data_IF_753031343689
#
_entry.id   IF_753031343689
#
_cell.length_a   1.000
_cell.length_b   1.000
_cell.length_c   1.000
_cell.angle_alpha   90.00
_cell.angle_beta   90.00
_cell.angle_gamma   90.00
#
_symmetry.space_group_name_H-M   'P 1'
#
loop_
_entity.id
_entity.type
_entity.pdbx_description
1 polymer ?
#
# COMPACT_ATOMS: atom_id res chain seq x y z
N UNK A 1 20.92 19.96 23.48
CA UNK A 1 21.48 19.55 22.29
C UNK A 1 20.77 20.10 21.43
N UNK A 2 21.41 20.43 20.34
CA UNK A 2 21.34 20.54 19.02
C UNK A 2 20.49 19.65 18.24
N UNK A 3 19.58 19.83 17.80
CA UNK A 3 19.04 18.92 16.77
C UNK A 3 18.68 19.31 15.44
N UNK A 4 19.40 18.57 14.03
CA UNK A 4 18.74 19.07 12.99
C UNK A 4 17.79 18.43 12.43
N UNK A 5 16.26 19.07 11.77
CA UNK A 5 15.15 18.51 11.08
C UNK A 5 15.67 18.81 9.82
N UNK A 6 15.68 17.57 9.16
CA UNK A 6 14.93 17.42 7.59
C UNK A 6 13.67 17.21 7.56
N UNK A 7 12.99 18.16 6.29
CA UNK A 7 11.97 18.09 6.08
C UNK A 7 12.07 17.52 4.28
N UNK A 8 11.18 16.76 4.24
CA UNK A 8 10.83 16.60 2.96
C UNK A 8 9.27 16.04 2.29
N UNK A 9 8.83 16.21 1.17
CA UNK A 9 7.67 16.25 1.03
C UNK A 9 7.24 15.46 -0.36
N UNK A 10 6.65 14.70 0.01
CA UNK A 10 6.40 13.14 -1.21
C UNK A 10 5.18 12.74 -2.04
N UNK A 11 4.94 13.28 -3.27
CA UNK A 11 3.49 12.98 -3.64
C UNK A 11 3.62 12.04 -5.06
N UNK A 12 2.44 11.36 -4.81
CA UNK A 12 2.06 9.99 -5.64
C UNK A 12 1.34 10.76 -6.79
N UNK A 13 1.81 10.98 -7.97
CA UNK A 13 1.12 11.01 -9.58
C UNK A 13 0.76 9.33 -9.28
N UNK A 14 -0.79 9.43 -8.97
CA UNK A 14 -1.64 8.34 -9.73
C UNK A 14 -2.69 7.47 -8.87
N UNK A 15 -3.19 9.13 -7.63
CA UNK A 15 -4.31 8.70 -6.94
C UNK A 15 -5.19 9.91 -7.70
N UNK A 16 -5.48 9.80 -8.89
CA UNK A 16 -6.56 10.44 -9.23
C UNK A 16 -7.95 9.75 -8.51
N UNK A 17 -8.19 10.48 -7.51
CA UNK A 17 -9.71 10.44 -7.00
C UNK A 17 -10.73 10.42 -7.98
N UNK A 18 -10.99 9.34 -8.68
CA UNK A 18 -11.66 9.19 -9.62
C UNK A 18 -13.19 8.35 -8.90
N UNK A 19 -13.51 8.70 -7.68
CA UNK A 19 -14.30 7.78 -6.80
C UNK A 19 -15.73 8.38 -6.93
N UNK A 20 -16.38 9.38 -7.61
CA UNK A 20 -17.71 9.61 -7.49
C UNK A 20 -18.26 10.08 -8.85
N UNK A 21 -17.87 8.97 -9.46
CA UNK A 21 -18.58 9.47 -11.32
C UNK A 21 -19.02 8.09 -12.08
N UNK A 22 -19.10 6.90 -11.64
CA UNK A 22 -19.21 5.81 -12.30
C UNK A 22 -19.68 4.50 -11.76
N UNK A 23 -19.97 4.71 -10.14
CA UNK A 23 -21.21 3.73 -9.22
C UNK A 23 -22.34 4.34 -9.37
N UNK A 24 -22.74 5.49 -9.38
CA UNK A 24 -24.16 5.95 -9.25
C UNK A 24 -25.14 5.47 -10.82
N UNK A 25 -24.50 5.34 -12.16
CA UNK A 25 -25.27 5.14 -13.07
C UNK A 25 -25.50 3.95 -13.79
N UNK A 26 -24.53 3.11 -12.91
CA UNK A 26 -24.72 1.09 -12.89
C UNK A 26 -26.02 0.90 -12.16
N UNK A 27 -25.99 1.39 -10.65
CA UNK A 27 -26.72 1.17 -10.17
C UNK A 27 -28.55 1.42 -10.21
N UNK A 28 -28.70 2.49 -11.40
CA UNK A 28 -29.91 2.93 -11.28
C UNK A 28 -30.10 2.39 -12.72
N UNK A 29 -29.28 1.37 -13.48
CA UNK A 29 -29.93 0.81 -14.25
C UNK A 29 -30.17 -0.64 -14.14
N UNK A 30 -29.81 -1.03 -13.01
CA UNK A 30 -29.81 -2.29 -12.45
C UNK A 30 -31.31 -2.81 -11.46
N UNK A 31 -31.95 -1.82 -11.63
CA UNK A 31 -33.34 -2.17 -10.50
C UNK A 31 -33.31 -3.05 -9.05
N UNK A 32 -32.65 -2.78 -8.07
CA UNK A 32 -32.78 -3.76 -6.94
C UNK A 32 -31.91 -3.02 -5.64
N UNK A 33 -32.57 -2.96 -4.73
CA UNK A 33 -31.83 -2.26 -3.77
C UNK A 33 -30.70 -3.28 -2.60
N UNK A 34 -30.18 -2.51 -2.10
CA UNK A 34 -29.27 -3.12 -1.22
C UNK A 34 -28.56 -4.68 -1.51
N UNK A 35 -28.20 -4.70 -2.33
CA UNK A 35 -26.52 -5.51 -2.70
C UNK A 35 -25.41 -4.33 -2.62
N UNK A 36 -24.78 -4.67 -1.40
CA UNK A 36 -23.96 -3.94 -1.07
C UNK A 36 -22.91 -4.38 -2.13
N UNK A 37 -22.58 -3.62 -3.18
CA UNK A 37 -21.48 -3.43 -4.10
C UNK A 37 -20.42 -4.30 -3.73
N UNK A 38 -19.70 -5.00 -4.33
CA UNK A 38 -18.43 -5.75 -4.34
C UNK A 38 -16.66 -4.73 -4.51
N UNK A 39 -17.05 -3.55 -4.04
CA UNK A 39 -16.49 -2.75 -4.89
C UNK A 39 -16.71 -1.32 -4.92
N UNK A 40 -16.31 -0.77 -3.61
CA UNK A 40 -16.30 1.12 -3.13
C UNK A 40 -15.47 0.94 -1.73
N UNK A 41 -14.23 0.09 -1.72
CA UNK A 41 -13.56 0.55 -1.30
C UNK A 41 -12.24 0.31 -1.04
N UNK A 42 -11.65 0.89 -2.10
CA UNK A 42 -10.47 0.74 -2.65
C UNK A 42 -9.73 0.88 -1.73
N UNK A 43 -8.84 -0.31 -1.04
CA UNK A 43 -7.87 -0.07 0.27
C UNK A 43 -7.07 0.58 -0.36
N UNK A 44 -7.04 2.08 -0.12
CA UNK A 44 -5.83 2.85 -0.22
C UNK A 44 -4.98 2.60 0.23
N UNK A 45 -3.65 2.23 0.11
CA UNK A 45 -2.48 1.95 0.41
C UNK A 45 -1.99 3.02 1.69
N UNK A 46 -2.30 3.23 2.72
CA UNK A 46 -1.65 4.49 3.90
C UNK A 46 -0.58 4.58 3.69
N UNK A 47 -0.22 5.72 2.87
CA UNK A 47 1.74 5.92 2.94
C UNK A 47 2.25 6.57 3.93
N UNK A 48 1.37 6.68 5.03
CA UNK A 48 2.11 6.89 6.88
C UNK A 48 2.37 5.43 7.32
N UNK A 49 1.59 4.54 6.87
CA UNK A 49 1.73 3.56 7.85
C UNK A 49 2.80 2.79 6.88
N UNK A 50 3.32 2.78 5.53
CA UNK A 50 4.31 2.60 4.78
C UNK A 50 5.73 3.17 5.75
N UNK A 51 5.14 4.76 5.60
CA UNK A 51 6.26 5.44 5.86
C UNK A 51 7.05 5.12 7.56
N UNK A 52 6.49 4.77 8.62
CA UNK A 52 6.53 4.41 9.69
C UNK A 52 6.44 2.98 10.20
N UNK A 53 6.83 2.09 9.37
CA UNK A 53 6.68 0.94 8.96
C UNK A 53 7.87 0.28 9.69
N UNK A 54 7.86 -1.06 10.39
CA UNK A 54 9.06 -1.65 10.73
C UNK A 54 10.29 -2.16 9.67
N UNK A 55 9.26 -2.62 8.18
CA UNK A 55 9.89 -3.25 7.18
C UNK A 55 10.84 -1.93 6.50
N UNK A 56 10.16 -0.58 6.52
CA UNK A 56 11.01 0.51 5.78
C UNK A 56 12.43 0.79 6.70
N UNK A 57 11.85 0.91 8.17
CA UNK A 57 13.37 1.15 8.88
C UNK A 57 14.29 -0.29 8.58
N UNK A 58 13.85 -1.03 8.68
CA UNK A 58 14.91 -2.40 8.35
C UNK A 58 15.78 -1.81 7.62
N UNK A 59 14.90 -1.84 6.32
CA UNK A 59 16.02 -1.88 4.85
C UNK A 59 16.65 -0.17 5.35
N UNK A 60 16.26 0.45 5.59
CA UNK A 60 17.12 1.39 5.77
C UNK A 60 17.86 1.73 6.98
N UNK A 61 17.77 0.95 8.01
CA UNK A 61 19.25 0.80 8.90
C UNK A 61 19.98 -0.31 8.28
N UNK A 62 20.05 -1.15 7.52
CA UNK A 62 20.92 -2.20 6.67
C UNK A 62 21.77 -1.48 5.51
N UNK A 63 20.85 -0.55 5.07
CA UNK A 63 22.34 0.37 4.09
C UNK A 63 23.08 0.82 4.44
N UNK A 64 23.74 0.95 3.60
CA UNK A 64 25.37 1.71 3.44
C UNK A 64 25.41 2.90 2.80
N UNK A 65 25.88 4.01 3.44
CA UNK A 65 26.17 5.15 2.76
C UNK A 65 27.44 5.12 2.09
N UNK A 66 26.86 5.90 0.73
CA UNK A 66 28.11 5.75 -0.02
C UNK A 66 29.40 7.11 0.05
N UNK A 67 29.67 7.33 1.33
CA UNK A 67 30.26 8.28 1.85
C UNK A 67 31.88 7.68 2.73
N UNK A 68 32.88 8.11 1.83
CA UNK A 68 34.20 7.82 2.43
C UNK A 68 34.71 8.10 4.10
N UNK A 69 33.15 8.57 4.62
CA UNK A 69 33.58 9.75 5.88
C UNK A 69 32.99 8.16 6.90
N UNK A 70 32.41 7.69 6.53
CA UNK A 70 31.80 6.90 7.08
C UNK A 70 32.24 5.38 7.07
N UNK A 71 32.54 4.43 6.18
CA UNK A 71 33.65 3.61 5.76
C UNK A 71 32.41 2.35 5.73
N UNK A 72 32.81 1.36 5.81
CA UNK A 72 32.26 0.16 5.73
C UNK A 72 30.51 -0.02 7.05
N UNK A 73 30.26 0.97 7.36
CA UNK A 73 29.18 0.79 8.26
C UNK A 73 28.09 1.18 7.49
N UNK A 74 27.40 0.46 8.18
CA UNK A 74 26.06 0.63 8.00
C UNK A 74 24.89 1.54 8.64
N UNK A 75 24.03 2.23 8.43
CA UNK A 75 22.92 3.46 9.48
C UNK A 75 22.70 3.45 10.39
N UNK A 76 22.28 1.83 10.66
CA UNK A 76 22.16 1.69 12.48
C UNK A 76 23.48 1.83 13.11
N UNK A 77 24.58 1.47 12.54
CA UNK A 77 25.60 1.44 13.31
C UNK A 77 25.96 3.11 13.42
N UNK A 78 26.07 3.88 12.30
CA UNK A 78 26.25 5.11 12.49
C UNK A 78 25.65 6.01 13.22
N UNK A 79 24.12 5.63 13.58
CA UNK A 79 23.08 5.94 14.56
C UNK A 79 23.28 5.48 15.76
N UNK A 80 23.60 4.49 16.32
CA UNK A 80 24.20 4.13 17.69
C UNK A 80 25.61 5.19 17.99
N UNK A 81 26.43 5.36 17.10
CA UNK A 81 27.46 5.77 17.58
C UNK A 81 27.39 7.03 17.94
N UNK A 82 26.66 7.79 17.05
CA UNK A 82 25.77 9.18 17.19
C UNK A 82 25.12 9.26 17.99
N UNK A 83 24.26 8.43 18.71
CA UNK A 83 23.60 8.75 19.72
C UNK A 83 24.70 8.04 21.29
N UNK A 84 25.60 7.62 21.27
CA UNK A 84 26.52 7.64 22.07
C UNK A 84 27.74 8.55 22.09
N UNK A 85 27.81 9.71 21.21
CA UNK A 85 28.59 10.68 21.19
C UNK A 85 28.11 11.48 22.22
N UNK A 86 26.64 11.84 22.30
CA UNK A 86 25.81 12.47 22.92
C UNK A 86 25.22 11.85 24.04
N UNK A 87 25.67 10.49 24.74
CA UNK A 87 25.72 10.34 25.87
C UNK A 87 26.32 10.65 27.10
N UNK A 88 25.89 11.46 28.23
CA UNK A 88 26.31 12.06 28.84
C UNK A 88 25.34 12.18 30.17
N UNK A 89 26.07 12.43 31.33
CA UNK A 89 25.19 12.43 32.75
C UNK A 89 23.96 12.89 32.74
N UNK A 90 23.16 13.56 31.75
CA UNK A 90 21.78 13.73 32.36
C UNK A 90 21.06 14.15 31.07
N UNK A 91 21.44 13.16 29.99
CA UNK A 91 21.24 13.25 28.26
C UNK A 91 20.30 12.02 27.85
N UNK A 92 21.46 11.24 27.10
CA UNK A 92 21.22 9.85 26.45
C UNK A 92 21.52 8.63 27.83
N UNK A 93 21.30 7.79 27.58
CA UNK A 93 21.37 6.62 28.30
C UNK A 93 23.07 5.80 27.33
N UNK A 94 23.75 5.52 27.47
CA UNK A 94 24.45 5.22 27.05
C UNK A 94 24.20 3.75 26.37
N UNK A 95 24.46 3.12 24.44
CA UNK A 95 23.78 2.03 24.32
C UNK A 95 25.40 0.81 23.86
N UNK A 96 25.19 -0.18 24.91
CA UNK A 96 26.15 -0.98 24.45
C UNK A 96 25.98 -1.34 22.89
N UNK A 97 27.00 -1.08 22.20
CA UNK A 97 26.78 -1.69 20.26
C UNK A 97 27.06 -3.15 20.72
N UNK A 98 25.48 -3.68 20.42
CA UNK A 98 25.14 -5.48 20.22
C UNK A 98 26.98 -5.67 19.39
N UNK A 99 27.28 -7.47 19.64
CA UNK A 99 28.07 -7.83 18.60
C UNK A 99 27.38 -8.52 17.91
N UNK A 100 26.04 -8.96 17.63
CA UNK A 100 25.59 -9.67 16.69
C UNK A 100 24.47 -8.41 15.52
N UNK A 101 25.28 -8.96 14.43
CA UNK A 101 24.63 -8.20 13.21
C UNK A 101 23.14 -7.88 13.46
N UNK A 102 22.39 -8.72 14.10
CA UNK A 102 20.70 -8.55 13.99
C UNK A 102 20.35 -7.74 15.29
N UNK A 103 21.27 -7.63 16.17
CA UNK A 103 21.18 -7.11 17.04
C UNK A 103 21.78 -5.42 16.63
N UNK A 104 22.10 -5.14 16.02
CA UNK A 104 22.91 -3.71 15.65
C UNK A 104 21.43 -2.96 14.93
N UNK A 105 21.01 -3.65 14.00
CA UNK A 105 19.83 -3.04 13.09
C UNK A 105 18.88 -3.47 13.86
N UNK A 106 18.24 -3.72 14.79
CA UNK A 106 17.70 -3.96 15.90
C UNK A 106 17.48 -2.53 16.50
N UNK A 107 18.47 -2.15 17.30
CA UNK A 107 18.71 -1.16 18.42
C UNK A 107 18.57 0.45 16.93
N UNK A 108 19.30 -0.15 16.17
CA UNK A 108 19.31 1.47 15.05
C UNK A 108 17.82 1.53 14.61
N UNK A 109 17.24 0.48 14.31
CA UNK A 109 15.67 0.44 13.81
C UNK A 109 14.69 1.62 14.92
N UNK A 110 15.09 0.95 15.93
CA UNK A 110 14.47 1.78 16.98
C UNK A 110 15.25 3.58 17.39
N UNK A 111 16.03 3.89 17.02
CA UNK A 111 16.50 5.14 16.91
C UNK A 111 16.11 5.95 15.87
N UNK A 112 15.87 5.21 14.76
CA UNK A 112 15.16 5.49 13.58
C UNK A 112 13.98 5.88 13.92
N UNK A 113 12.98 5.11 14.47
CA UNK A 113 11.47 5.34 14.31
C UNK A 113 11.53 6.58 15.46
N UNK A 114 11.88 6.48 16.62
CA UNK A 114 12.59 7.74 17.62
C UNK A 114 12.61 9.26 16.55
N UNK A 115 13.68 8.69 15.87
CA UNK A 115 14.13 10.25 14.77
C UNK A 115 12.90 10.22 13.86
N UNK A 116 11.62 9.83 13.59
CA UNK A 116 10.71 9.95 12.53
C UNK A 116 9.55 10.27 12.83
N UNK A 117 9.21 11.35 12.17
CA UNK A 117 7.68 11.49 11.57
C UNK A 117 7.19 11.75 10.41
N UNK A 118 6.15 11.41 10.18
CA UNK A 118 5.74 11.36 9.13
C UNK A 118 3.90 11.82 9.12
N UNK A 119 4.00 12.52 8.27
CA UNK A 119 2.22 13.17 8.10
C UNK A 119 1.69 13.43 6.94
N UNK A 120 0.34 12.95 6.50
CA UNK A 120 -0.53 13.48 5.56
C UNK A 120 -0.80 14.82 5.60
N UNK A 121 -0.34 15.70 4.56
CA UNK A 121 -1.38 17.13 4.92
C UNK A 121 -2.87 16.84 4.16
N UNK A 122 -3.36 17.67 4.06
CA UNK A 122 -4.71 18.39 3.68
C UNK A 122 -4.90 17.75 2.11
N UNK A 123 -3.88 18.00 1.67
CA UNK A 123 -3.81 18.06 0.16
C UNK A 123 -3.09 16.27 -0.07
N UNK A 124 -3.30 15.44 0.93
CA UNK A 124 -2.75 14.24 0.33
C UNK A 124 -1.11 13.94 0.04
N UNK A 125 -0.56 14.94 0.46
CA UNK A 125 1.14 15.11 0.62
C UNK A 125 1.56 14.44 1.52
N UNK A 126 2.29 13.89 1.27
CA UNK A 126 3.02 13.29 2.26
C UNK A 126 4.61 13.99 3.00
N UNK A 127 4.27 14.58 4.30
CA UNK A 127 5.50 15.28 4.88
C UNK A 127 6.14 14.29 5.97
N UNK A 128 7.63 13.71 5.01
CA UNK A 128 8.77 13.39 6.28
C UNK A 128 9.54 14.06 7.12
N UNK A 129 9.78 14.22 8.49
CA UNK A 129 10.93 14.35 9.08
C UNK A 129 11.25 13.60 10.15
N UNK A 130 12.74 14.11 9.74
CA UNK A 130 13.71 13.55 10.28
C UNK A 130 14.86 13.82 11.30
N UNK A 131 14.49 13.59 12.63
CA UNK A 131 15.93 14.14 13.44
C UNK A 131 17.09 13.43 14.29
N UNK A 132 17.72 14.51 13.66
CA UNK A 132 19.17 13.72 14.31
C UNK A 132 20.35 15.01 14.64
N UNK A 133 20.98 14.49 15.53
CA UNK A 133 22.71 15.48 15.97
C UNK A 133 23.56 16.01 15.01
N UNK A 134 23.42 14.76 13.63
CA UNK A 134 24.36 15.12 12.48
C UNK A 134 23.69 15.81 11.34
N UNK A 135 23.98 16.75 10.68
CA UNK A 135 23.82 17.17 9.49
C UNK A 135 23.65 16.46 8.00
N UNK A 136 24.71 15.27 7.95
CA UNK A 136 25.13 14.72 6.88
C UNK A 136 24.17 13.21 7.30
N UNK A 137 24.06 12.52 8.41
CA UNK A 137 22.95 11.78 8.67
C UNK A 137 21.47 11.74 8.47
N UNK A 138 20.98 13.15 8.85
CA UNK A 138 19.70 13.94 8.79
C UNK A 138 19.62 13.41 7.11
N UNK A 139 20.51 13.91 6.28
CA UNK A 139 20.15 13.96 5.22
C UNK A 139 20.27 12.52 4.08
N UNK A 140 21.12 12.12 4.53
CA UNK A 140 21.27 10.59 3.85
C UNK A 140 20.03 9.69 3.89
N UNK A 141 19.64 9.86 5.37
CA UNK A 141 18.82 8.92 6.27
C UNK A 141 17.13 9.09 5.86
N UNK A 142 17.25 11.11 5.18
CA UNK A 142 15.87 10.77 4.83
C UNK A 142 15.99 10.55 3.04
N UNK A 143 16.94 10.79 2.17
CA UNK A 143 16.87 10.16 0.83
C UNK A 143 16.53 9.01 0.89
N UNK A 144 17.32 8.42 1.96
CA UNK A 144 17.25 6.50 1.64
C UNK A 144 15.57 6.31 2.47
N UNK A 145 15.38 7.26 3.23
CA UNK A 145 13.41 7.11 3.41
C UNK A 145 12.63 7.64 2.42
N UNK A 146 12.90 8.37 1.32
CA UNK A 146 12.18 8.92 0.50
C UNK A 146 12.52 7.52 -0.75
N UNK A 147 13.37 7.26 -1.19
CA UNK A 147 13.68 5.97 -2.17
C UNK A 147 12.62 4.91 -1.48
N UNK A 148 13.03 4.27 -0.34
CA UNK A 148 12.46 2.77 0.07
C UNK A 148 11.19 2.94 0.02
N UNK A 149 10.21 4.11 0.76
CA UNK A 149 9.06 4.60 0.47
C UNK A 149 8.55 4.15 -0.86
N UNK A 150 9.43 5.16 -1.38
CA UNK A 150 8.83 5.07 -2.99
C UNK A 150 8.86 3.44 -3.64
N UNK A 151 10.18 2.65 -3.25
CA UNK A 151 10.22 2.06 -4.20
C UNK A 151 9.09 0.30 -3.34
N UNK A 152 8.89 0.55 -2.06
CA UNK A 152 7.87 -0.24 -1.62
C UNK A 152 6.05 0.42 -2.20
N UNK A 153 6.17 1.35 -2.29
CA UNK A 153 4.73 2.07 -2.92
C UNK A 153 4.62 1.34 -4.42
N UNK A 154 5.47 1.88 -5.26
CA UNK A 154 5.40 0.87 -5.88
C UNK A 154 5.41 -0.27 -6.28
N UNK A 155 5.88 -1.03 -5.21
CA UNK A 155 5.78 -2.59 -5.42
C UNK A 155 4.34 -3.24 -4.89
N UNK A 156 3.89 -1.87 -3.97
CA UNK A 156 2.57 -2.30 -3.30
C UNK A 156 1.52 -2.13 -4.16
N UNK A 157 1.29 -1.38 -4.98
CA UNK A 157 0.11 -0.68 -6.17
C UNK A 157 0.36 -2.24 -6.89
N UNK A 158 1.93 -2.40 -7.60
CA UNK A 158 1.68 -3.22 -8.36
C UNK A 158 1.38 -4.91 -7.92
N UNK A 159 1.61 -5.11 -6.83
CA UNK A 159 1.14 -6.35 -6.50
C UNK A 159 -0.55 -6.25 -6.32
N UNK A 160 -1.03 -5.15 -5.62
CA UNK A 160 -2.49 -5.23 -5.66
C UNK A 160 -3.31 -5.03 -7.07
N UNK A 161 -2.95 -4.46 -7.71
CA UNK A 161 -3.45 -4.58 -9.13
C UNK A 161 -2.93 -5.77 -10.30
N UNK A 162 -2.31 -6.83 -9.21
CA UNK A 162 -2.03 -8.18 -9.58
C UNK A 162 -3.01 -9.07 -9.55
N UNK A 163 -2.88 -8.92 -7.80
CA UNK A 163 -4.08 -9.82 -7.23
C UNK A 163 -5.50 -9.42 -7.40
N UNK A 164 -6.06 -8.18 -7.78
CA UNK A 164 -7.35 -7.45 -8.42
C UNK A 164 -7.38 -8.22 -9.86
N UNK A 165 -6.13 -8.76 -10.16
CA UNK A 165 -6.32 -9.15 -12.14
C UNK A 165 -7.13 -10.51 -11.51
N UNK A 166 -6.37 -11.13 -10.98
CA UNK A 166 -6.06 -12.74 -10.81
C UNK A 166 -7.24 -13.55 -9.95
N UNK A 167 -8.15 -12.14 -9.21
CA UNK A 167 -9.39 -12.39 -8.64
C UNK A 167 -10.34 -12.32 -10.03
N UNK A 168 -10.45 -11.29 -10.57
CA UNK A 168 -11.09 -10.86 -11.67
C UNK A 168 -11.24 -12.28 -12.78
N UNK A 169 -9.81 -12.88 -13.11
CA UNK A 169 -9.44 -14.13 -14.00
C UNK A 169 -10.69 -15.18 -13.06
N UNK A 170 -9.83 -15.77 -12.21
CA UNK A 170 -10.63 -16.45 -11.52
C UNK A 170 -12.08 -15.83 -11.07
N UNK A 171 -12.73 -15.37 -10.75
CA UNK A 171 -14.39 -15.11 -11.09
C UNK A 171 -14.95 -15.46 -12.34
N UNK A 172 -14.13 -14.93 -13.45
CA UNK A 172 -14.71 -15.35 -14.95
C UNK A 172 -14.90 -16.81 -14.99
N UNK A 173 -13.69 -17.33 -14.41
CA UNK A 173 -13.36 -18.72 -14.95
C UNK A 173 -14.51 -19.86 -13.88
N UNK A 174 -14.52 -19.20 -13.45
CA UNK A 174 -15.67 -20.01 -12.36
C UNK A 174 -16.95 -19.62 -12.92
N UNK A 175 -17.52 -18.53 -13.07
CA UNK A 175 -19.15 -18.43 -13.92
C UNK A 175 -19.06 -18.92 -14.93
N UNK A 176 -17.82 -19.13 -15.87
CA UNK A 176 -17.73 -19.79 -17.13
C UNK A 176 -17.79 -21.37 -16.59
N UNK A 177 -17.61 -22.26 -15.80
CA UNK A 177 -17.70 -23.36 -15.26
C UNK A 177 -18.97 -23.79 -14.81
N UNK A 178 -19.57 -23.19 -14.07
CA UNK A 178 -21.19 -22.95 -13.85
C UNK A 178 -22.14 -22.83 -15.02
N UNK A 179 -21.74 -21.69 -16.12
CA UNK A 179 -22.51 -21.78 -17.34
C UNK A 179 -22.41 -23.45 -18.28
N UNK A 180 -21.53 -23.89 -18.13
CA UNK A 180 -20.76 -25.35 -18.99
C UNK A 180 -21.74 -26.17 -17.95
N UNK A 181 -22.09 -26.29 -16.74
CA UNK A 181 -22.88 -27.55 -16.16
C UNK A 181 -23.78 -27.09 -16.62
N UNK A 182 -24.51 -25.53 -16.48
CA UNK A 182 -25.75 -25.67 -17.24
C UNK A 182 -26.17 -26.16 -18.69
N UNK A 183 -25.27 -25.98 -19.63
CA UNK A 183 -25.19 -26.40 -20.82
C UNK A 183 -25.58 -28.10 -21.20
N UNK A 184 -24.43 -28.80 -19.80
CA UNK A 184 -24.77 -29.67 -20.06
C UNK A 184 -26.18 -30.61 -19.40
N UNK A 185 -26.90 -30.17 -18.75
CA UNK A 185 -27.72 -29.78 -17.76
C UNK A 185 -28.83 -30.37 -19.16
N UNK A 186 -28.80 -28.48 -19.56
CA UNK A 186 -29.69 -29.25 -20.73
C UNK A 186 -30.02 -29.80 -21.73
N UNK A 187 -28.60 -30.41 -22.55
CA UNK A 187 -27.91 -31.18 -23.72
C UNK A 187 -28.80 -33.24 -22.30
N UNK A 188 -28.88 -32.60 -21.51
CA UNK A 188 -28.92 -34.10 -20.79
C UNK A 188 -30.96 -34.02 -20.53
N UNK A 189 -30.80 -32.94 -20.61
CA UNK A 189 -32.43 -32.79 -20.94
C UNK A 189 -33.49 -33.05 -22.64
N UNK A 190 -32.34 -32.51 -22.70
CA UNK A 190 -33.14 -32.23 -24.57
C UNK A 190 -33.15 -34.31 -24.74
N UNK A 191 -31.57 -34.43 -24.59
CA UNK A 191 -31.31 -36.04 -24.88
C UNK A 191 -32.73 -36.96 -24.43
N UNK A 192 -33.06 -37.20 -22.86
CA UNK A 192 -34.27 -37.22 -22.71
C UNK A 192 -35.75 -37.13 -23.05
N UNK A 193 -35.98 -35.91 -23.16
CA UNK A 193 -37.28 -35.65 -23.82
C UNK A 193 -37.04 -35.25 -25.16
N UNK A 194 -36.84 -36.00 -25.94
CA UNK A 194 -36.11 -35.96 -27.20
C UNK A 194 -37.78 -36.48 -27.87
N UNK A 195 -38.27 -37.74 -27.34
CA UNK A 195 -39.67 -37.91 -28.05
C UNK A 195 -40.64 -37.63 -27.21
N UNK A 196 -40.87 -37.31 -25.99
CA UNK A 196 -41.75 -36.18 -25.22
C UNK A 196 -42.95 -35.71 -25.94
N UNK A 197 -44.70 -35.31 -25.24
CA UNK A 197 -45.22 -34.43 -25.96
C UNK A 197 -45.01 -33.09 -25.62
N UNK A 198 -44.50 -32.28 -26.11
CA UNK A 198 -44.07 -30.73 -25.83
C UNK A 198 -44.99 -29.62 -25.29
N UNK A 199 -46.64 -30.81 -25.49
CA UNK A 199 -47.75 -29.87 -24.64
C UNK A 199 -47.71 -30.28 -23.08
N UNK A 200 -46.82 -30.93 -22.73
CA UNK A 200 -46.82 -31.72 -21.46
C UNK A 200 -46.08 -30.37 -20.12
N UNK A 201 -46.56 -29.33 -19.69
CA UNK A 201 -45.66 -28.81 -18.83
C UNK A 201 -44.65 -29.04 -18.15
N UNK A 202 -44.81 -30.56 -17.72
CA UNK A 202 -43.82 -31.34 -16.90
C UNK A 202 -42.81 -31.45 -17.36
N UNK A 203 -42.26 -31.52 -19.02
CA UNK A 203 -41.06 -31.37 -19.63
C UNK A 203 -40.47 -30.16 -20.06
N UNK A 204 -41.63 -29.16 -20.26
CA UNK A 204 -41.63 -27.72 -21.08
C UNK A 204 -41.02 -26.92 -19.63
N UNK A 205 -41.27 -27.04 -18.39
CA UNK A 205 -40.94 -25.92 -17.07
C UNK A 205 -39.54 -26.11 -16.91
N UNK A 206 -39.35 -27.35 -16.72
CA UNK A 206 -37.27 -27.36 -16.24
C UNK A 206 -36.93 -26.82 -17.47
N UNK A 207 -37.02 -27.09 -18.75
CA UNK A 207 -36.22 -26.45 -20.05
C UNK A 207 -36.27 -25.03 -19.86
N UNK A 208 -37.32 -24.34 -19.79
CA UNK A 208 -37.99 -22.65 -19.07
C UNK A 208 -37.53 -22.88 -18.67
N UNK A 209 -37.16 -22.65 -17.34
CA UNK A 209 -36.36 -22.57 -16.27
C UNK A 209 -34.54 -22.62 -16.25
N UNK A 210 -34.49 -23.73 -16.78
CA UNK A 210 -32.79 -23.83 -17.20
C UNK A 210 -32.06 -22.84 -18.21
N UNK A 211 -32.96 -22.71 -19.27
CA UNK A 211 -32.77 -21.52 -20.57
C UNK A 211 -32.88 -19.91 -19.56
N UNK A 212 -33.86 -20.01 -18.48
CA UNK A 212 -33.74 -18.35 -17.95
C UNK A 212 -32.14 -18.61 -16.94
N UNK A 213 -31.80 -19.56 -16.25
CA UNK A 213 -30.61 -19.60 -15.43
C UNK A 213 -29.68 -19.30 -16.22
N UNK A 214 -29.44 -20.14 -17.76
CA UNK A 214 -28.38 -19.87 -18.40
C UNK A 214 -28.33 -18.50 -19.06
N UNK A 215 -29.70 -18.09 -19.17
CA UNK A 215 -29.37 -16.14 -19.37
C UNK A 215 -28.89 -15.03 -18.39
N UNK A 216 -29.28 -15.68 -16.91
CA UNK A 216 -28.37 -14.71 -16.08
C UNK A 216 -27.06 -15.25 -16.09
N UNK A 217 -26.91 -16.25 -16.24
CA UNK A 217 -25.23 -16.38 -15.56
C UNK A 217 -24.51 -15.79 -17.37
N UNK A 218 -24.86 -16.04 -18.00
CA UNK A 218 -24.63 -15.29 -19.46
C UNK A 218 -24.14 -13.81 -19.51
N UNK A 219 -25.61 -13.25 -18.96
CA UNK A 219 -24.76 -11.66 -18.47
C UNK A 219 -23.82 -11.21 -17.41
N UNK A 220 -23.79 -12.44 -16.40
CA UNK A 220 -23.02 -12.42 -15.22
C UNK A 220 -21.71 -12.50 -15.69
N UNK A 221 -21.26 -13.65 -16.88
CA UNK A 221 -20.11 -13.95 -17.42
C UNK A 221 -19.89 -12.60 -18.21
N UNK A 222 -20.55 -11.76 -19.16
CA UNK A 222 -20.05 -10.61 -20.24
C UNK A 222 -19.46 -9.43 -18.61
N UNK A 223 -20.29 -9.10 -17.55
CA UNK A 223 -19.70 -8.14 -16.81
C UNK A 223 -18.90 -8.64 -16.16
N UNK A 224 -18.53 -9.32 -16.02
CA UNK A 224 -16.76 -10.06 -15.08
C UNK A 224 -16.14 -10.02 -16.66
N UNK A 225 -16.24 -10.60 -17.38
CA UNK A 225 -15.55 -10.13 -18.26
C UNK A 225 -14.94 -8.91 -18.46
N UNK A 226 -16.22 -7.96 -18.69
CA UNK A 226 -15.45 -6.67 -18.56
C UNK A 226 -14.74 -5.83 -17.59
N UNK A 227 -14.99 -6.35 -16.85
CA UNK A 227 -14.67 -6.55 -15.19
C UNK A 227 -12.98 -6.96 -14.73
N UNK A 228 -12.59 -7.92 -16.02
CA UNK A 228 -11.17 -8.83 -15.86
C UNK A 228 -10.40 -7.94 -17.00
N UNK A 229 -11.52 -7.20 -17.70
CA UNK A 229 -10.85 -6.65 -18.81
C UNK A 229 -10.13 -4.90 -18.12
N UNK A 230 -11.20 -4.51 -17.71
CA UNK A 230 -10.82 -3.35 -16.70
C UNK A 230 -9.61 -3.61 -15.93
N UNK A 231 -9.31 -4.50 -15.52
CA UNK A 231 -8.75 -5.07 -14.00
C UNK A 231 -7.05 -5.09 -15.17
N UNK A 232 -7.44 -5.95 -15.83
CA UNK A 232 -6.05 -6.02 -16.99
C UNK A 232 -5.17 -4.25 -17.48
N UNK A 233 -6.25 -3.41 -18.20
CA UNK A 233 -6.07 -2.21 -18.02
C UNK A 233 -5.88 -1.36 -17.44
N UNK A 234 -6.34 -1.75 -15.74
CA UNK A 234 -5.29 -0.66 -14.42
C UNK A 234 -4.02 -1.34 -14.69
N UNK A 235 -3.77 -3.04 -14.36
CA UNK A 235 -2.42 -3.24 -14.14
C UNK A 235 -1.28 -2.82 -15.36
N UNK A 236 -1.87 -2.90 -16.40
CA UNK A 236 -0.58 -2.02 -17.59
C UNK A 236 -0.24 -1.01 -16.86
N UNK A 237 -1.38 -0.31 -16.56
CA UNK A 237 -1.37 1.70 -16.44
C UNK A 237 -1.15 1.72 -15.23
N UNK A 238 -0.88 0.72 -14.22
CA UNK A 238 -0.29 1.19 -12.93
C UNK A 238 1.05 1.26 -12.60
N UNK A 239 1.85 2.27 -13.01
CA UNK A 239 3.10 2.86 -13.09
C UNK A 239 2.69 4.14 -11.74
N UNK A 240 2.35 3.60 -10.25
CA UNK A 240 2.31 5.22 -9.63
C UNK A 240 4.07 5.69 -9.64
N UNK A 241 4.09 7.38 -10.01
CA UNK A 241 5.29 8.03 -9.97
C UNK A 241 5.30 8.89 -8.66
N UNK A 242 6.27 8.46 -8.33
CA UNK A 242 6.26 9.05 -6.80
C UNK A 242 7.35 10.41 -6.88
N UNK A 243 6.80 11.51 -7.10
CA UNK A 243 7.83 12.64 -6.94
C UNK A 243 7.92 13.23 -5.50
N UNK A 244 9.47 13.30 -5.58
CA UNK A 244 10.03 14.71 -4.65
C UNK A 244 9.70 16.01 -5.05
N UNK A 245 8.64 16.44 -3.84
CA UNK A 245 8.46 18.27 -4.41
C UNK A 245 9.74 18.76 -3.72
N UNK A 246 9.91 18.38 -2.35
CA UNK A 246 10.98 19.32 -0.99
C UNK A 246 11.61 18.30 -1.18
N UNK A 247 13.34 19.07 -1.27
CA UNK A 247 14.37 17.99 -1.18
C UNK A 247 14.52 17.89 0.62
N UNK A 248 15.03 17.26 1.01
CA UNK A 248 15.73 17.07 1.98
C UNK A 248 16.83 17.65 2.46
N UNK A 249 17.06 19.33 1.57
CA UNK A 249 18.31 19.89 1.56
C UNK A 249 18.61 21.03 3.07
N UNK A 250 19.41 21.33 2.99
CA UNK A 250 19.75 22.91 3.43
C UNK A 250 19.17 23.90 3.38
N UNK A 251 18.73 24.74 4.39
CA UNK A 251 18.86 24.81 5.58
C UNK A 251 17.54 24.61 6.38
N UNK A 252 18.54 23.21 7.08
CA UNK A 252 17.85 22.38 8.44
C UNK A 252 17.31 23.17 9.76
N UNK A 253 15.87 22.87 9.95
CA UNK A 253 15.54 23.64 11.37
C UNK A 253 16.19 22.78 12.47
N UNK A 254 16.98 24.30 12.98
CA UNK A 254 17.60 23.49 14.41
C UNK A 254 16.80 23.63 15.86
N UNK A 255 16.23 22.63 16.09
CA UNK A 255 15.80 22.97 17.80
C UNK A 255 17.33 22.72 18.64
N UNK A 256 17.12 23.66 19.59
CA UNK A 256 18.19 23.86 20.81
C UNK A 256 16.66 24.11 21.77
N UNK A 257 17.09 22.41 22.42
CA UNK A 257 16.87 22.65 23.69
C UNK A 257 17.46 23.67 24.35
N UNK A 258 16.88 24.85 24.90
CA UNK A 258 17.40 25.95 26.10
C UNK A 258 16.21 25.24 27.26
N UNK A 259 17.56 25.40 28.03
CA UNK A 259 17.09 24.64 29.90
C UNK A 259 16.32 26.06 30.52
N UNK A 260 15.12 26.25 30.34
CA UNK A 260 14.89 27.17 31.31
C UNK A 260 15.03 26.78 32.64
N UNK A 261 15.71 28.11 33.35
CA UNK A 261 16.03 28.29 34.45
C UNK A 261 15.12 27.45 35.62
N UNK A 262 15.77 26.73 36.19
CA UNK A 262 15.38 26.45 37.68
C UNK A 262 15.29 27.93 39.06
N UNK A 263 13.64 28.24 38.13
CA UNK A 263 14.48 29.80 39.23
C UNK A 263 13.84 28.90 40.74
N UNK A 264 14.85 28.92 41.77
CA UNK A 264 14.71 28.46 43.05
C UNK A 264 13.81 29.86 44.08
N UNK A 265 12.48 28.69 44.59
CA UNK A 265 12.19 29.46 45.65
C UNK A 265 12.77 29.73 46.25
N UNK A 266 13.26 30.72 46.52
CA UNK A 266 13.79 31.81 48.07
C UNK A 266 12.75 32.46 48.08
#
# INVERSE_FOLDING_TARGET
MIKYISKATVFSLGSSSNVALSTSSISSILGGGDSKAFSSNEASINIIELATSRRTSEEVANLRPDLVEFGNKNFARLLIEEHNLHAGFLKNKYIDIPKDSLGIINVGVSLLREGLAAKINKNGILELEFKNSNRILVRLISYAYIDKISEFYISLKKEKAQLDYEFAVKKTDSILNVMQVIDKRLIKLDETTFFANEGLQRYNLPRINLNQEKQIIQQQYFLSVSNRENAAYKLQKETPIIKILDNPEPPFNIEKNLRLVIRLLD
#
